data_IF_611834641009
#
_entry.id   IF_611834641009
#
_cell.length_a   1.000
_cell.length_b   1.000
_cell.length_c   1.000
_cell.angle_alpha   90.00
_cell.angle_beta   90.00
_cell.angle_gamma   90.00
#
_symmetry.space_group_name_H-M   'P 1'
#
loop_
_entity.id
_entity.type
_entity.pdbx_description
1 polymer ?
#
# COMPACT_ATOMS: atom_id res chain seq x y z
N UNK A 1 -2.46 -19.36 -4.91
CA UNK A 1 -2.33 -17.83 -4.54
C UNK A 1 -0.92 -17.83 -4.11
N UNK A 2 -0.74 -17.22 -5.59
CA UNK A 2 0.75 -16.57 -5.96
C UNK A 2 1.07 -15.33 -5.62
N UNK A 3 1.36 -14.62 -4.51
CA UNK A 3 1.74 -13.07 -4.01
C UNK A 3 2.78 -13.22 -5.01
N UNK A 4 2.77 -12.67 -6.03
CA UNK A 4 4.49 -12.54 -7.11
C UNK A 4 4.45 -11.16 -7.37
N UNK A 5 5.34 -10.69 -7.26
CA UNK A 5 6.49 -9.10 -7.90
C UNK A 5 6.35 -9.79 -9.07
N UNK A 6 6.47 -8.25 -10.35
CA UNK A 6 7.84 -8.05 -11.57
C UNK A 6 7.26 -6.65 -11.52
N UNK A 7 8.36 -5.89 -11.47
CA UNK A 7 9.59 -6.08 -12.56
C UNK A 7 8.89 -4.89 -13.89
N UNK A 8 9.28 -3.65 -13.71
CA UNK A 8 8.70 -2.55 -15.19
C UNK A 8 8.71 -1.05 -14.64
N UNK A 9 8.89 0.04 -14.88
CA UNK A 9 9.04 1.40 -14.07
C UNK A 9 7.55 1.38 -13.53
N UNK A 10 7.49 2.03 -12.43
CA UNK A 10 6.22 2.41 -12.02
C UNK A 10 5.43 3.27 -12.61
N UNK A 11 4.13 2.89 -13.69
CA UNK A 11 2.47 3.56 -13.48
C UNK A 11 2.62 4.92 -12.67
N UNK A 12 2.71 6.12 -12.42
CA UNK A 12 3.13 6.86 -11.91
C UNK A 12 2.07 7.22 -10.73
N UNK A 13 1.08 6.41 -10.40
CA UNK A 13 0.27 6.76 -9.36
C UNK A 13 -0.31 5.59 -8.64
N UNK A 14 0.35 3.88 -8.77
CA UNK A 14 -0.51 2.96 -8.63
C UNK A 14 0.78 2.69 -7.05
N UNK A 15 -0.20 3.33 -5.70
CA UNK A 15 0.50 3.03 -4.44
C UNK A 15 0.32 2.12 -3.93
N UNK A 16 1.12 1.30 -2.85
CA UNK A 16 1.18 0.52 -2.15
C UNK A 16 1.08 1.24 -0.52
N UNK A 17 0.66 0.70 -0.12
CA UNK A 17 0.39 1.82 1.71
C UNK A 17 1.46 2.69 1.46
N UNK A 18 0.69 3.90 1.53
CA UNK A 18 1.40 4.98 1.31
C UNK A 18 1.19 5.93 2.61
N UNK A 19 2.31 6.18 3.81
CA UNK A 19 2.99 6.46 5.11
C UNK A 19 3.05 8.29 4.19
N UNK A 20 2.54 9.38 4.21
CA UNK A 20 3.10 10.88 4.06
C UNK A 20 3.61 10.88 5.52
N UNK A 21 4.84 10.68 5.88
CA UNK A 21 6.00 10.86 7.02
C UNK A 21 6.28 12.45 6.41
N UNK A 22 5.83 13.68 7.22
CA UNK A 22 6.22 14.62 6.57
C UNK A 22 7.80 14.88 6.80
N UNK A 23 8.70 14.08 7.31
CA UNK A 23 10.21 14.56 7.60
C UNK A 23 11.08 13.07 8.34
N UNK A 24 12.70 13.13 7.63
CA UNK A 24 12.94 12.27 7.78
C UNK A 24 13.05 11.17 9.05
N UNK A 25 12.68 10.44 9.19
CA UNK A 25 11.98 9.50 10.14
C UNK A 25 12.49 7.79 9.83
N UNK A 26 13.99 7.79 9.88
CA UNK A 26 14.61 6.59 10.38
C UNK A 26 13.54 5.62 10.97
N UNK A 27 12.91 6.17 11.78
CA UNK A 27 12.55 5.85 13.16
C UNK A 27 10.88 4.78 12.45
N UNK A 28 10.46 5.84 11.33
CA UNK A 28 9.51 5.08 10.57
C UNK A 28 9.59 3.75 10.18
N UNK A 29 11.12 3.82 9.73
CA UNK A 29 11.57 2.72 8.60
C UNK A 29 11.76 1.28 9.66
N UNK A 30 12.41 1.36 11.13
CA UNK A 30 12.24 0.41 11.95
C UNK A 30 11.23 0.03 12.25
N UNK A 31 10.40 1.15 12.57
CA UNK A 31 8.52 -0.06 13.14
C UNK A 31 8.49 -0.70 11.61
N UNK A 32 8.91 0.09 10.37
CA UNK A 32 8.18 -1.03 9.46
C UNK A 32 8.82 -2.13 9.13
N UNK A 33 9.86 -2.15 9.20
CA UNK A 33 10.86 -3.66 9.35
C UNK A 33 10.50 -4.35 10.20
N UNK A 34 10.31 -4.00 12.02
CA UNK A 34 9.95 -4.48 12.91
C UNK A 34 8.43 -5.46 12.79
N UNK A 35 7.62 -5.20 11.92
CA UNK A 35 6.25 -5.37 11.41
C UNK A 35 6.10 -5.93 10.26
N UNK A 36 7.20 -6.17 9.34
CA UNK A 36 7.09 -6.97 7.69
C UNK A 36 8.04 -8.04 7.67
N UNK A 37 9.60 -7.59 8.91
CA UNK A 37 10.77 -8.40 8.69
C UNK A 37 11.34 -8.23 6.96
N UNK A 38 10.69 -7.23 6.52
CA UNK A 38 11.47 -6.81 5.67
C UNK A 38 12.13 -5.13 5.02
N UNK A 39 13.05 -4.80 4.11
CA UNK A 39 13.66 -3.56 4.58
C UNK A 39 12.67 -3.05 3.33
N UNK A 40 12.61 -1.56 4.24
CA UNK A 40 11.57 -0.49 3.54
C UNK A 40 12.26 0.39 2.49
N UNK A 41 10.92 0.80 1.24
CA UNK A 41 11.30 1.38 0.43
C UNK A 41 11.16 3.02 0.77
N UNK A 42 12.35 3.96 0.50
CA UNK A 42 11.91 5.12 0.43
C UNK A 42 11.31 5.76 -0.52
N UNK A 43 10.28 6.03 -0.52
CA UNK A 43 10.04 7.32 -1.98
C UNK A 43 10.70 8.71 -1.45
N UNK A 44 10.75 9.09 -2.72
CA UNK A 44 11.30 10.48 -3.36
C UNK A 44 10.43 11.33 -3.88
N UNK A 45 10.40 12.41 -3.31
CA UNK A 45 9.62 13.89 -3.67
C UNK A 45 9.84 14.04 -5.33
N UNK A 46 8.80 14.00 -5.80
CA UNK A 46 8.39 14.61 -7.37
C UNK A 46 8.47 15.84 -7.62
N UNK A 47 8.14 16.81 -6.82
CA UNK A 47 7.83 17.70 -6.77
C UNK A 47 8.19 18.97 -5.68
N UNK A 48 8.80 20.10 -5.81
CA UNK A 48 8.94 21.32 -4.42
C UNK A 48 7.55 21.77 -4.33
N UNK A 49 6.86 21.65 -3.15
CA UNK A 49 5.92 22.81 -2.33
C UNK A 49 6.24 23.34 -1.18
N UNK A 50 6.55 24.34 -1.35
CA UNK A 50 6.65 25.43 -0.24
C UNK A 50 5.98 25.48 0.84
N UNK A 51 4.73 24.95 1.06
CA UNK A 51 4.06 25.59 2.22
C UNK A 51 3.78 23.98 2.91
N UNK A 52 4.71 22.62 2.08
CA UNK A 52 5.24 21.79 3.22
C UNK A 52 6.15 21.64 3.28
N UNK A 53 7.36 22.53 3.04
CA UNK A 53 8.82 22.64 3.48
C UNK A 53 9.63 21.52 2.34
N UNK A 54 9.08 20.71 1.43
CA UNK A 54 9.33 19.67 0.85
C UNK A 54 10.07 20.16 -0.72
N UNK A 55 11.60 20.02 -0.57
CA UNK A 55 12.59 20.10 -1.78
C UNK A 55 12.26 18.40 -2.88
N UNK A 56 12.20 19.08 -4.09
CA UNK A 56 12.36 17.66 -5.18
C UNK A 56 13.55 16.85 -4.99
N UNK A 57 12.93 15.49 -4.81
CA UNK A 57 14.06 14.32 -4.63
C UNK A 57 14.54 14.20 -3.26
N UNK A 58 14.05 15.20 -2.30
CA UNK A 58 14.10 14.75 -0.85
C UNK A 58 13.16 13.75 -0.66
N UNK A 59 13.43 12.44 0.45
CA UNK A 59 12.76 11.50 1.21
C UNK A 59 12.02 11.85 1.83
N UNK A 60 10.55 11.33 1.39
CA UNK A 60 9.66 11.75 2.34
C UNK A 60 8.67 10.48 2.50
N UNK A 61 8.49 9.52 2.75
CA UNK A 61 7.99 8.10 2.60
C UNK A 61 8.42 7.00 2.66
N UNK A 62 7.85 6.17 3.60
CA UNK A 62 8.34 4.62 3.76
C UNK A 62 7.21 4.27 3.77
N UNK A 63 7.42 2.97 2.65
CA UNK A 63 6.84 1.55 2.57
C UNK A 63 7.14 0.62 2.15
N UNK A 64 5.98 -0.78 2.76
CA UNK A 64 6.92 -1.71 2.40
C UNK A 64 5.58 -2.07 1.63
N UNK A 65 6.04 -3.61 0.78
CA UNK A 65 5.11 -4.26 -0.02
C UNK A 65 5.21 -5.85 0.16
N UNK A 66 4.04 -6.37 0.95
CA UNK A 66 4.02 -7.45 1.58
C UNK A 66 3.10 -8.17 0.84
N UNK A 67 3.68 -9.43 0.84
CA UNK A 67 3.37 -10.43 -0.34
C UNK A 67 2.79 -12.01 0.35
N UNK A 68 1.88 -12.75 0.17
CA UNK A 68 2.03 -14.09 0.51
C UNK A 68 0.95 -14.33 2.20
N UNK A 69 1.46 -15.42 2.39
CA UNK A 69 1.02 -15.50 4.30
C UNK A 69 1.40 -14.43 5.18
N UNK A 70 2.12 -13.78 4.90
CA UNK A 70 2.83 -12.75 5.63
C UNK A 70 1.96 -11.29 5.58
N UNK A 71 1.38 -11.25 4.22
CA UNK A 71 0.40 -10.32 4.21
C UNK A 71 -0.97 -10.44 4.84
N UNK A 72 -1.46 -11.99 4.24
CA UNK A 72 -2.37 -12.18 5.73
C UNK A 72 -2.66 -12.04 6.85
N UNK A 73 -1.64 -12.44 7.60
CA UNK A 73 -1.45 -12.07 8.95
C UNK A 73 -1.44 -11.06 9.21
N UNK A 74 -0.77 -10.23 8.18
CA UNK A 74 -1.00 -8.52 9.18
C UNK A 74 -2.26 -8.16 8.35
N UNK A 75 -3.06 -8.39 7.47
CA UNK A 75 -4.48 -7.80 7.36
C UNK A 75 -5.44 -8.53 8.54
N UNK A 76 -4.93 -9.97 9.09
CA UNK A 76 -6.05 -10.35 9.62
C UNK A 76 -5.79 -9.25 11.20
N UNK A 77 -4.43 -9.16 11.39
CA UNK A 77 -4.39 -8.44 12.40
C UNK A 77 -4.79 -6.81 12.79
N UNK A 78 -4.89 -6.12 11.19
CA UNK A 78 -5.17 -4.79 10.89
C UNK A 78 -6.45 -5.05 11.06
N UNK A 79 -7.10 -5.52 10.11
CA UNK A 79 -8.76 -5.97 10.38
C UNK A 79 -9.38 -6.39 11.74
N UNK A 80 -8.80 -6.79 12.76
CA UNK A 80 -9.21 -6.78 14.37
C UNK A 80 -8.94 -5.01 14.98
N UNK A 81 -8.04 -4.58 14.71
CA UNK A 81 -7.99 -3.35 15.15
C UNK A 81 -9.16 -2.33 14.58
N UNK A 82 -9.81 -3.13 13.63
CA UNK A 82 -11.16 -2.37 12.91
C UNK A 82 -12.32 -2.98 13.37
N UNK A 83 -12.31 -3.92 14.31
CA UNK A 83 -13.11 -4.33 14.70
C UNK A 83 -14.13 -5.20 13.43
N UNK A 84 -13.34 -5.67 11.99
CA UNK A 84 -13.81 -6.46 10.71
C UNK A 84 -14.24 -5.38 10.17
N UNK A 85 -14.95 -4.00 10.29
CA UNK A 85 -15.74 -2.68 10.08
C UNK A 85 -15.39 -2.27 8.69
N UNK A 86 -15.60 -1.86 7.66
CA UNK A 86 -14.98 -1.11 6.93
C UNK A 86 -16.45 -0.42 5.74
N UNK A 87 -16.58 0.30 6.00
CA UNK A 87 -17.20 1.56 5.05
C UNK A 87 -17.23 1.10 3.27
N UNK A 88 -18.42 1.70 2.91
CA UNK A 88 -18.51 1.23 1.43
C UNK A 88 -17.58 2.13 0.49
N UNK A 89 -17.29 3.07 0.52
CA UNK A 89 -15.93 4.36 0.44
C UNK A 89 -14.85 4.07 0.33
N UNK A 90 -14.23 3.18 1.10
CA UNK A 90 -13.12 2.47 1.63
C UNK A 90 -12.73 1.84 0.17
N UNK A 91 -13.85 1.17 -0.45
CA UNK A 91 -13.42 -0.43 -1.61
C UNK A 91 -13.50 0.70 -3.05
N UNK A 92 -12.82 0.72 -4.03
CA UNK A 92 -12.55 1.01 -5.32
C UNK A 92 -12.80 0.04 -6.34
N UNK A 93 -13.87 0.90 -7.48
CA UNK A 93 -14.34 -0.26 -8.50
C UNK A 93 -13.50 -1.09 -9.09
N UNK A 94 -12.39 -1.20 -8.99
CA UNK A 94 -11.70 -2.33 -9.30
C UNK A 94 -10.97 -3.31 -8.38
N UNK A 95 -11.81 -3.05 -7.44
CA UNK A 95 -12.01 -4.39 -6.55
C UNK A 95 -10.99 -4.36 -5.58
N UNK A 96 -10.05 -2.99 -5.32
CA UNK A 96 -8.95 -2.96 -4.38
C UNK A 96 -9.86 -2.27 -2.73
N UNK A 97 -9.03 -2.22 -1.69
CA UNK A 97 -9.56 -1.75 -0.93
C UNK A 97 -8.64 -0.93 0.45
N UNK A 98 -8.67 -0.09 1.08
CA UNK A 98 -7.99 0.47 1.96
C UNK A 98 -8.26 0.98 3.32
N UNK A 99 -7.50 0.64 4.17
CA UNK A 99 -7.86 1.32 5.69
C UNK A 99 -7.07 1.88 6.06
N UNK A 100 -7.10 3.31 7.22
CA UNK A 100 -5.88 3.95 7.84
C UNK A 100 -6.17 3.26 9.75
N UNK A 101 -5.18 2.92 9.96
CA UNK A 101 -4.45 2.84 11.46
C UNK A 101 -4.24 3.98 12.33
N UNK A 102 -4.42 4.75 13.13
CA UNK A 102 -4.07 5.40 14.16
C UNK A 102 -2.32 5.14 14.78
N UNK A 103 -2.59 4.09 15.41
CA UNK A 103 -1.46 3.67 16.45
C UNK A 103 -0.64 2.77 15.73
N UNK A 104 0.09 1.97 15.85
CA UNK A 104 1.03 0.98 15.22
C UNK A 104 0.69 -0.27 16.67
N UNK A 105 0.43 0.33 17.68
CA UNK A 105 0.57 -0.21 19.10
C UNK A 105 -0.16 -1.32 18.86
N UNK A 106 -1.43 -1.34 18.85
CA UNK A 106 -2.55 -2.22 18.08
C UNK A 106 -2.04 -3.51 17.20
N UNK A 107 -0.92 -3.20 16.36
CA UNK A 107 -1.13 -4.23 15.64
C UNK A 107 0.39 -4.99 16.20
N UNK A 108 0.46 -5.00 17.45
CA UNK A 108 1.27 -6.06 18.77
C UNK A 108 2.71 -5.67 18.77
N UNK A 109 2.91 -4.31 18.45
CA UNK A 109 4.19 -4.05 18.46
C UNK A 109 4.54 -3.56 19.78
N UNK A 110 5.58 -3.88 20.75
CA UNK A 110 6.22 -3.15 21.94
C UNK A 110 6.56 -1.58 21.39
N UNK A 111 5.80 -0.84 22.59
CA UNK A 111 5.93 0.44 22.12
C UNK A 111 7.20 1.09 23.03
N UNK A 112 8.07 1.98 22.23
CA UNK A 112 8.95 2.65 22.81
C UNK A 112 8.80 4.09 22.60
N UNK A 113 9.44 4.87 23.19
CA UNK A 113 9.92 6.08 23.97
C UNK A 113 10.12 6.75 22.58
N UNK A 114 11.10 6.75 22.28
CA UNK A 114 11.98 7.00 21.02
C UNK A 114 11.38 7.24 19.69
N UNK A 115 10.32 5.98 19.45
CA UNK A 115 9.73 5.92 18.72
C UNK A 115 9.00 7.02 18.12
N UNK A 116 7.90 7.32 19.57
CA UNK A 116 6.70 7.49 19.37
C UNK A 116 5.10 7.21 18.44
N UNK A 117 4.37 7.46 18.65
CA UNK A 117 3.03 6.76 17.68
C UNK A 117 3.09 7.16 16.75
N UNK A 118 2.95 6.75 15.64
CA UNK A 118 2.65 6.60 14.26
C UNK A 118 1.41 6.06 13.79
N UNK A 119 0.51 6.44 12.85
CA UNK A 119 -0.20 5.48 11.85
C UNK A 119 0.38 5.06 10.64
N UNK A 120 -0.60 4.00 10.08
CA UNK A 120 -0.49 3.72 9.07
C UNK A 120 -1.68 3.44 8.26
N UNK A 121 -1.26 3.48 6.81
CA UNK A 121 -2.31 3.22 5.67
C UNK A 121 -2.09 1.87 5.15
N UNK A 122 -3.12 0.52 5.54
CA UNK A 122 -2.80 -0.63 4.94
C UNK A 122 -4.36 -0.24 3.41
N UNK A 123 -3.20 -1.09 2.64
CA UNK A 123 -3.76 -0.77 0.87
C UNK A 123 -3.70 -2.51 0.49
N UNK A 124 -4.94 -3.23 -0.01
CA UNK A 124 -5.07 -4.59 -0.75
C UNK A 124 -5.38 -4.08 -1.92
N UNK A 125 -4.81 -4.47 -2.57
CA UNK A 125 -4.90 -4.97 -4.31
C UNK A 125 -5.24 -6.63 -4.14
N UNK A 126 -6.45 -7.01 -4.60
CA UNK A 126 -6.97 -8.01 -5.00
C UNK A 126 -6.98 -8.49 -6.60
N UNK A 127 -6.17 -9.46 -6.86
CA UNK A 127 -6.28 -9.77 -7.98
C UNK A 127 -7.01 -11.29 -8.59
N UNK A 128 -7.18 -11.22 -9.44
CA UNK A 128 -7.72 -12.54 -10.11
C UNK A 128 -6.56 -13.67 -10.77
N UNK A 129 -6.66 -14.41 -10.79
CA UNK A 129 -5.73 -15.34 -11.56
C UNK A 129 -5.58 -15.04 -12.82
N UNK A 130 -4.77 -14.52 -13.67
CA UNK A 130 -4.77 -14.06 -14.90
C UNK A 130 -4.23 -12.83 -15.07
N UNK A 131 -4.27 -11.87 -14.05
CA UNK A 131 -3.71 -10.52 -14.19
C UNK A 131 -2.44 -9.98 -14.14
N UNK A 132 -1.08 -11.40 -14.14
CA UNK A 132 -0.11 -11.93 -14.24
C UNK A 132 0.24 -11.05 -15.97
N UNK A 133 -0.64 -11.53 -16.77
CA UNK A 133 0.06 -11.42 -18.17
C UNK A 133 0.32 -9.99 -18.62
N UNK A 134 -0.45 -9.13 -17.75
CA UNK A 134 -0.13 -7.56 -18.47
C UNK A 134 1.22 -7.07 -17.73
N UNK A 135 1.72 -7.99 -16.80
CA UNK A 135 2.83 -7.77 -16.17
C UNK A 135 4.04 -8.16 -16.72
N UNK A 136 4.14 -9.24 -17.72
CA UNK A 136 5.06 -9.66 -18.42
C UNK A 136 5.50 -9.13 -19.24
N UNK A 137 7.12 -8.17 -19.45
CA UNK A 137 7.64 -7.57 -20.08
C UNK A 137 7.24 -7.61 -21.78
N UNK A 138 6.71 -7.07 -22.17
CA UNK A 138 6.27 -7.03 -23.94
C UNK A 138 5.09 -7.93 -24.04
N UNK A 139 4.11 -8.28 -23.38
CA UNK A 139 2.60 -8.70 -23.39
C UNK A 139 1.92 -7.62 -23.17
N UNK A 140 1.52 -6.78 -24.24
CA UNK A 140 0.55 -5.95 -24.65
C UNK A 140 -1.02 -6.85 -24.76
N UNK A 141 -1.49 -6.85 -23.80
CA UNK A 141 -2.95 -7.92 -23.54
C UNK A 141 -3.58 -6.66 -22.67
N UNK A 142 -4.86 -6.49 -23.91
CA UNK A 142 -6.16 -5.63 -22.99
C UNK A 142 -6.58 -6.74 -22.20
N UNK A 143 -6.51 -7.17 -20.75
CA UNK A 143 -7.68 -8.42 -20.54
C UNK A 143 -9.02 -7.25 -20.41
N UNK A 144 -9.70 -7.88 -21.57
CA UNK A 144 -11.38 -7.92 -21.12
C UNK A 144 -12.12 -7.86 -20.15
N UNK A 145 -12.54 -7.30 -19.33
CA UNK A 145 -13.63 -7.29 -18.63
C UNK A 145 -14.50 -7.96 -18.68
N UNK A 146 -15.30 -9.54 -18.40
CA UNK A 146 -15.93 -10.35 -18.43
C UNK A 146 -17.48 -9.51 -17.74
N UNK A 147 -17.50 -8.17 -17.28
CA UNK A 147 -18.72 -7.14 -16.83
C UNK A 147 -19.06 -6.35 -18.00
N UNK A 148 -19.08 -6.98 -19.39
CA UNK A 148 -19.67 -6.21 -20.35
C UNK A 148 -21.59 -6.15 -20.25
N UNK A 149 -21.84 -5.32 -19.11
CA UNK A 149 -23.14 -4.39 -19.38
C UNK A 149 -23.47 -3.62 -20.78
N UNK A 150 -23.55 -4.71 -21.90
CA UNK A 150 -24.32 -3.93 -23.03
C UNK A 150 -25.18 -2.68 -22.55
N UNK A 151 -24.49 -1.13 -22.38
CA UNK A 151 -25.85 -0.24 -22.45
C UNK A 151 -25.85 0.08 -23.95
N UNK A 152 -26.31 -0.55 -24.27
CA UNK A 152 -27.05 0.30 -25.74
C UNK A 152 -28.03 0.64 -25.40
N UNK A 153 -28.05 2.22 -25.27
CA UNK A 153 -29.06 2.62 -25.29
C UNK A 153 -29.27 3.68 -26.85
N UNK A 154 -30.52 3.71 -27.51
CA UNK A 154 -30.44 4.79 -28.70
C UNK A 154 -30.48 5.90 -28.33
#
# INVERSE_FOLDING_TARGET
MGCFFFFGPPPHWARGVGLPCLKKDRLCAKVLEQLSGQSPVFSKARYTVRSFGIRRNEKIACYVTVRGDKAMQLLESGLKVKEYELLRRNFSDTGCFGFGIQEHIDLGIKYDPSTGIYGMDFYVVLERPGYCVGRVVGANLMLESSTGSQRRMQ
#
